data_IF_884038578758
#
_entry.id   IF_884038578758
#
_cell.length_a   1.000
_cell.length_b   1.000
_cell.length_c   1.000
_cell.angle_alpha   90.00
_cell.angle_beta   90.00
_cell.angle_gamma   90.00
#
_symmetry.space_group_name_H-M   'P 1'
#
loop_
_entity.id
_entity.type
_entity.pdbx_description
1 polymer ?
#
# COMPACT_ATOMS: atom_id res chain seq x y z
N UNK A 1 8.72 -2.94 -24.48
CA UNK A 1 7.75 -3.57 -23.34
C UNK A 1 7.14 -2.38 -22.45
N UNK A 2 6.04 -1.79 -22.58
CA UNK A 2 5.08 -0.76 -21.44
C UNK A 2 4.45 -1.03 -20.16
N UNK A 3 5.45 -0.67 -18.97
CA UNK A 3 4.59 -1.10 -17.65
C UNK A 3 3.84 -0.27 -17.37
N UNK A 4 2.34 -0.88 -16.85
CA UNK A 4 1.70 -0.66 -16.18
C UNK A 4 1.82 -0.28 -14.86
N UNK A 5 1.64 1.07 -14.27
CA UNK A 5 1.59 1.30 -12.96
C UNK A 5 0.47 1.34 -12.54
N UNK A 6 -0.06 0.23 -11.21
CA UNK A 6 -1.77 0.43 -10.95
C UNK A 6 -1.58 0.83 -9.27
N UNK A 7 -0.62 1.39 -9.09
CA UNK A 7 -0.54 2.07 -7.75
C UNK A 7 -2.02 3.42 -8.05
N UNK A 8 -2.40 3.58 -7.11
CA UNK A 8 -3.73 4.72 -6.68
C UNK A 8 -3.00 6.23 -7.05
N UNK A 9 -3.70 7.15 -8.29
CA UNK A 9 -2.92 8.01 -8.49
C UNK A 9 -2.10 9.02 -7.68
N UNK A 10 -1.96 9.27 -6.65
CA UNK A 10 -1.57 9.89 -5.93
C UNK A 10 -0.42 9.36 -5.74
N UNK A 11 0.39 8.18 -6.22
CA UNK A 11 1.82 7.41 -6.17
C UNK A 11 2.22 7.39 -7.35
N UNK A 12 1.15 6.65 -8.33
CA UNK A 12 1.53 6.30 -9.28
C UNK A 12 2.46 7.38 -10.47
N UNK A 13 2.18 8.63 -10.45
CA UNK A 13 2.78 9.50 -11.07
C UNK A 13 4.41 9.48 -10.49
N UNK A 14 5.00 9.27 -8.96
CA UNK A 14 6.26 9.41 -8.61
C UNK A 14 6.97 8.20 -9.30
N UNK A 15 6.43 7.05 -9.36
CA UNK A 15 6.66 5.83 -9.60
C UNK A 15 6.90 5.83 -11.67
N UNK A 16 5.91 6.43 -11.91
CA UNK A 16 6.11 6.60 -13.74
C UNK A 16 7.34 7.49 -13.92
N UNK A 17 7.72 8.35 -12.88
CA UNK A 17 8.47 9.14 -13.80
C UNK A 17 9.99 8.93 -12.76
N UNK A 18 10.15 8.45 -11.90
CA UNK A 18 11.09 7.02 -11.35
C UNK A 18 11.54 6.39 -12.11
N UNK A 19 10.77 5.04 -12.95
CA UNK A 19 11.35 4.21 -14.21
C UNK A 19 11.17 5.04 -15.01
N UNK A 20 10.48 5.74 -15.75
CA UNK A 20 11.71 6.73 -17.27
C UNK A 20 12.25 7.42 -17.16
N UNK A 21 13.14 7.77 -15.68
CA UNK A 21 14.62 8.25 -15.50
C UNK A 21 15.35 6.94 -15.61
N UNK A 22 15.00 5.72 -15.09
CA UNK A 22 15.81 4.34 -15.00
C UNK A 22 15.40 3.87 -16.64
N UNK A 23 14.99 4.41 -17.70
CA UNK A 23 14.38 4.18 -19.21
C UNK A 23 13.51 3.23 -19.05
N UNK A 24 12.73 2.77 -18.16
CA UNK A 24 11.96 1.80 -18.40
C UNK A 24 11.10 2.92 -19.21
N UNK A 25 9.97 2.24 -20.29
CA UNK A 25 8.85 2.77 -20.84
C UNK A 25 7.18 2.36 -19.47
N UNK A 26 7.18 3.55 -19.06
CA UNK A 26 5.84 3.17 -18.07
C UNK A 26 4.36 4.18 -17.98
N UNK A 27 3.37 4.14 -17.68
CA UNK A 27 2.57 4.67 -17.67
C UNK A 27 1.68 4.67 -16.50
N UNK A 28 0.97 5.61 -16.43
CA UNK A 28 0.38 5.05 -15.13
C UNK A 28 -1.58 4.83 -15.36
N UNK A 29 -1.77 3.76 -14.59
CA UNK A 29 -3.31 2.81 -15.05
C UNK A 29 -3.75 2.20 -13.45
N UNK A 30 -4.15 3.53 -12.51
CA UNK A 30 -4.61 2.99 -11.59
C UNK A 30 -5.93 2.37 -11.55
N UNK A 31 -5.84 1.28 -10.76
CA UNK A 31 -6.95 0.12 -10.61
C UNK A 31 -7.54 0.59 -9.13
N UNK A 32 -7.17 1.47 -8.44
CA UNK A 32 -8.52 2.02 -7.40
C UNK A 32 -7.81 3.38 -7.07
N UNK A 33 -9.47 3.86 -6.64
CA UNK A 33 -9.11 5.60 -6.35
C UNK A 33 -9.65 5.22 -4.95
N UNK A 34 -8.55 5.93 -4.39
CA UNK A 34 -8.62 6.53 -2.46
C UNK A 34 -9.43 7.43 -2.36
N UNK A 35 -10.56 7.44 -1.72
CA UNK A 35 -11.40 8.63 -1.65
C UNK A 35 -11.57 8.92 0.21
N UNK A 36 -11.91 9.87 0.70
CA UNK A 36 -11.90 10.48 2.13
C UNK A 36 -12.81 9.23 2.51
N UNK A 37 -12.98 9.02 3.84
CA UNK A 37 -13.49 7.80 5.03
C UNK A 37 -15.41 8.59 4.77
N UNK A 38 -16.18 7.61 4.77
CA UNK A 38 -17.03 7.41 4.44
C UNK A 38 -17.76 8.06 5.66
N UNK A 39 -17.28 8.70 7.19
CA UNK A 39 -17.50 9.17 8.34
C UNK A 39 -16.06 9.58 8.78
N UNK A 40 -15.65 10.82 8.44
CA UNK A 40 -14.34 11.54 9.30
C UNK A 40 -14.05 11.31 10.74
N UNK A 41 -15.47 11.27 11.59
CA UNK A 41 -15.41 11.81 13.16
C UNK A 41 -14.66 10.67 13.63
N UNK A 42 -14.46 9.56 13.68
CA UNK A 42 -13.62 8.30 13.79
C UNK A 42 -12.17 8.72 13.84
N UNK A 43 -11.85 9.20 12.44
CA UNK A 43 -10.15 9.94 12.50
C UNK A 43 -10.15 11.55 13.17
N UNK A 44 -10.99 12.60 13.01
CA UNK A 44 -10.80 13.34 14.29
C UNK A 44 -10.76 12.93 15.61
N UNK A 45 -11.41 12.04 15.89
CA UNK A 45 -11.31 12.05 17.42
C UNK A 45 -10.24 11.13 17.85
N UNK A 46 -9.69 10.39 17.34
CA UNK A 46 -8.27 9.30 17.23
C UNK A 46 -7.59 10.74 17.41
N UNK A 47 -7.56 11.46 16.54
CA UNK A 47 -6.58 12.75 16.67
C UNK A 47 -6.41 13.46 17.79
N UNK A 48 -7.38 13.39 18.86
CA UNK A 48 -7.89 14.14 19.66
C UNK A 48 -7.47 13.11 20.82
N UNK A 49 -7.23 12.25 20.70
CA UNK A 49 -7.14 10.79 21.44
C UNK A 49 -5.80 10.26 21.52
N UNK A 50 -4.67 11.20 20.67
CA UNK A 50 -3.28 10.67 20.13
C UNK A 50 -2.32 10.46 20.99
N UNK A 51 -2.45 11.32 22.00
CA UNK A 51 -1.74 11.12 23.31
C UNK A 51 -1.54 10.11 24.12
N UNK A 52 -2.87 9.55 24.34
CA UNK A 52 -2.95 8.22 25.30
C UNK A 52 -2.82 6.80 24.53
N UNK A 53 -1.99 6.85 23.43
CA UNK A 53 -2.23 5.98 22.58
C UNK A 53 -0.08 5.76 22.46
N UNK A 54 0.22 4.33 22.79
CA UNK A 54 1.31 3.79 23.35
C UNK A 54 2.20 3.78 21.44
N UNK A 55 1.08 3.60 20.40
CA UNK A 55 1.40 3.09 19.02
C UNK A 55 0.41 3.25 18.54
N UNK A 56 0.97 3.90 17.09
CA UNK A 56 -0.15 4.29 16.21
C UNK A 56 0.35 3.55 15.11
N UNK A 57 -0.34 2.60 14.27
CA UNK A 57 0.14 1.61 13.12
C UNK A 57 -0.61 2.47 12.06
N UNK A 58 -0.09 2.61 10.74
CA UNK A 58 -0.29 2.69 9.37
C UNK A 58 -0.03 1.57 8.44
N UNK A 59 -1.07 1.03 7.92
CA UNK A 59 -1.07 -0.25 7.53
C UNK A 59 -0.78 0.20 5.57
N UNK A 60 -0.48 1.56 5.59
CA UNK A 60 -0.27 1.78 4.13
C UNK A 60 -0.04 3.11 3.93
N UNK A 61 0.56 3.49 2.80
CA UNK A 61 0.74 4.97 2.67
C UNK A 61 -0.37 5.62 2.59
N UNK A 62 -1.87 5.63 2.16
CA UNK A 62 -2.68 6.21 1.70
C UNK A 62 -3.89 6.53 3.11
N UNK A 63 -3.12 5.55 4.16
CA UNK A 63 -3.52 5.53 5.70
C UNK A 63 -2.74 6.47 5.84
N UNK A 64 -1.83 6.97 5.86
CA UNK A 64 -1.04 8.35 6.08
C UNK A 64 -1.47 9.65 5.82
N UNK A 65 -1.22 9.42 4.64
CA UNK A 65 -1.94 10.65 3.59
C UNK A 65 -3.29 11.28 3.96
N UNK A 66 -4.07 10.42 4.49
CA UNK A 66 -5.88 10.64 4.81
C UNK A 66 -5.99 10.73 6.23
N UNK A 67 -5.06 10.05 6.63
CA UNK A 67 -5.32 10.48 8.25
C UNK A 67 -4.44 11.98 8.84
N UNK A 68 -3.65 12.03 8.39
CA UNK A 68 -3.12 13.34 8.39
C UNK A 68 -3.51 14.73 7.57
N UNK A 69 -4.97 14.16 6.51
CA UNK A 69 -5.59 14.95 5.93
C UNK A 69 -7.06 15.78 6.64
N UNK A 70 -7.21 15.12 7.58
CA UNK A 70 -8.28 15.01 8.33
C UNK A 70 -7.90 15.36 9.91
N UNK A 71 -6.41 16.05 9.87
CA UNK A 71 -5.69 16.49 11.31
C UNK A 71 -6.51 17.34 11.87
N UNK A 72 -6.96 18.05 13.05
CA UNK A 72 -7.73 18.90 13.93
C UNK A 72 -6.74 20.06 13.70
N UNK A 73 -7.03 21.68 13.50
CA UNK A 73 -6.03 22.67 13.76
C UNK A 73 -5.49 22.57 15.51
N UNK A 74 -4.17 22.87 15.67
CA UNK A 74 -3.78 22.64 17.51
C UNK A 74 -3.44 21.01 17.51
N UNK A 75 -3.74 20.10 16.76
CA UNK A 75 -3.72 18.76 17.35
C UNK A 75 -2.38 18.21 16.57
N UNK A 76 -1.04 18.67 17.27
CA UNK A 76 0.60 18.30 17.11
C UNK A 76 0.40 16.59 17.00
N UNK A 77 1.54 15.76 16.50
CA UNK A 77 1.86 14.99 16.73
C UNK A 77 2.23 14.28 18.18
N UNK A 78 1.72 13.45 19.03
CA UNK A 78 2.79 13.79 20.88
C UNK A 78 3.65 13.52 20.93
N UNK A 79 4.93 14.06 21.83
CA UNK A 79 6.53 13.36 21.91
C UNK A 79 6.74 12.02 21.70
N UNK A 80 5.62 11.34 22.69
CA UNK A 80 5.62 9.70 23.37
C UNK A 80 5.43 9.09 22.22
N UNK A 81 4.16 9.06 21.84
CA UNK A 81 3.52 8.78 20.84
C UNK A 81 4.33 7.77 19.69
N UNK A 82 4.51 6.35 19.50
CA UNK A 82 5.43 6.06 18.48
C UNK A 82 4.25 6.11 17.26
N UNK A 83 4.92 5.81 16.36
CA UNK A 83 4.33 5.44 15.23
C UNK A 83 5.22 4.06 14.18
N UNK A 84 4.18 2.99 13.75
CA UNK A 84 4.63 1.80 12.95
C UNK A 84 3.98 2.16 11.70
N UNK A 85 4.74 1.54 10.86
CA UNK A 85 4.51 1.11 9.33
C UNK A 85 4.75 -0.25 8.96
N UNK A 86 4.32 -0.60 8.01
CA UNK A 86 4.24 -2.19 7.51
C UNK A 86 4.91 -1.54 6.26
N UNK A 87 5.67 -0.85 5.97
CA UNK A 87 6.86 -1.24 4.56
C UNK A 87 7.63 0.58 4.43
N UNK A 88 8.24 0.24 3.50
CA UNK A 88 9.13 1.45 2.94
C UNK A 88 8.42 3.21 2.90
N UNK A 89 7.07 2.80 1.88
CA UNK A 89 6.65 3.66 1.27
C UNK A 89 5.71 4.26 2.46
N UNK A 90 5.76 3.41 3.30
CA UNK A 90 4.40 3.71 4.40
C UNK A 90 5.48 4.99 5.28
N UNK A 91 6.61 4.69 5.72
CA UNK A 91 7.76 5.14 6.52
C UNK A 91 7.83 6.41 5.73
N UNK A 92 8.14 6.40 4.71
CA UNK A 92 8.22 7.24 3.83
C UNK A 92 7.49 8.46 3.84
N UNK A 93 6.35 8.25 4.08
CA UNK A 93 5.03 9.17 4.19
C UNK A 93 5.14 9.33 5.68
N UNK A 94 5.15 8.70 6.90
CA UNK A 94 5.34 9.49 7.94
C UNK A 94 6.58 10.27 8.61
N UNK A 95 7.54 10.29 7.94
CA UNK A 95 8.51 11.07 7.73
C UNK A 95 8.41 12.57 6.77
N UNK A 96 8.09 12.20 5.63
CA UNK A 96 7.52 13.56 5.10
C UNK A 96 6.23 14.30 5.75
N UNK A 97 5.11 13.73 6.69
CA UNK A 97 3.95 14.25 7.68
C UNK A 97 5.08 14.49 8.81
N UNK A 98 6.53 14.85 8.96
CA UNK A 98 7.16 15.51 9.93
C UNK A 98 7.34 14.60 11.49
N UNK A 99 7.28 13.16 11.40
CA UNK A 99 7.65 12.59 12.29
C UNK A 99 9.13 12.11 12.35
N UNK A 100 10.01 12.44 13.39
CA UNK A 100 10.85 12.00 13.65
C UNK A 100 11.39 10.67 13.58
N UNK A 101 12.46 10.44 12.80
CA UNK A 101 13.15 8.93 12.64
C UNK A 101 13.24 7.79 13.95
N UNK A 102 13.23 8.51 14.70
CA UNK A 102 13.34 7.80 16.82
C UNK A 102 11.88 7.19 16.94
N UNK A 103 10.81 7.83 16.53
CA UNK A 103 9.26 7.83 16.35
C UNK A 103 8.89 6.50 15.46
N UNK A 104 9.86 6.26 14.61
CA UNK A 104 9.27 5.17 13.92
C UNK A 104 9.67 3.90 14.25
N UNK A 105 8.62 2.70 13.98
CA UNK A 105 9.31 1.45 14.19
C UNK A 105 8.69 0.83 12.70
N UNK A 106 9.33 0.30 12.27
CA UNK A 106 9.56 -0.46 11.41
C UNK A 106 10.08 -1.94 11.04
N UNK A 107 9.49 -2.85 9.51
CA UNK A 107 10.30 -3.82 9.93
C UNK A 107 11.70 -3.77 9.06
N UNK A 108 12.28 -4.79 9.30
CA UNK A 108 13.71 -4.56 9.62
C UNK A 108 13.89 -5.28 7.44
N UNK A 109 14.34 -4.35 7.07
CA UNK A 109 14.79 -4.15 5.52
C UNK A 109 15.61 -5.05 4.94
N UNK A 110 16.53 -5.88 6.34
CA UNK A 110 17.30 -7.36 5.90
C UNK A 110 16.69 -8.02 5.33
N UNK A 111 15.36 -8.47 6.06
CA UNK A 111 14.32 -9.64 5.54
C UNK A 111 13.91 -9.51 4.52
N UNK A 112 13.96 -8.16 3.66
CA UNK A 112 12.93 -7.79 2.20
C UNK A 112 11.22 -7.98 2.43
N UNK A 113 10.98 -8.04 3.64
CA UNK A 113 9.42 -8.68 3.47
C UNK A 113 8.73 -7.41 4.32
N UNK A 114 7.59 -6.84 3.91
CA UNK A 114 7.14 -5.58 4.25
C UNK A 114 5.64 -5.34 4.11
N UNK A 115 5.54 -6.61 5.67
CA UNK A 115 4.13 -6.30 5.62
C UNK A 115 3.86 -6.81 7.46
N UNK A 116 2.62 -7.00 7.94
CA UNK A 116 1.86 -7.40 9.37
C UNK A 116 2.94 -7.76 10.05
N UNK A 117 3.24 -9.29 9.47
CA UNK A 117 4.18 -10.15 10.38
C UNK A 117 5.69 -9.65 10.33
N UNK A 118 5.37 -9.06 9.46
CA UNK A 118 7.57 -8.38 9.03
C UNK A 118 7.37 -7.24 10.94
N UNK A 119 6.45 -6.57 10.65
CA UNK A 119 5.72 -5.69 11.51
C UNK A 119 6.42 -6.25 12.78
N UNK A 120 5.13 -7.27 13.11
CA UNK A 120 5.01 -8.18 14.15
C UNK A 120 6.22 -8.41 15.09
N UNK A 121 6.91 -8.95 14.06
CA UNK A 121 8.73 -9.37 14.74
C UNK A 121 9.31 -8.34 15.08
N UNK A 122 8.94 -6.87 15.10
CA UNK A 122 9.67 -5.98 16.36
C UNK A 122 8.57 -5.44 17.00
N UNK A 123 7.52 -5.73 17.30
CA UNK A 123 6.72 -5.32 17.97
C UNK A 123 6.41 -6.42 19.39
N UNK A 124 6.62 -7.62 19.01
CA UNK A 124 6.27 -9.01 20.08
C UNK A 124 7.06 -8.35 21.35
N UNK A 125 8.48 -8.69 21.60
CA UNK A 125 8.65 -8.34 22.86
C UNK A 125 8.62 -7.13 23.66
N UNK A 126 7.50 -6.10 22.70
CA UNK A 126 6.83 -5.40 23.84
C UNK A 126 6.02 -5.82 25.09
N UNK A 127 5.68 -5.56 26.18
CA UNK A 127 4.81 -5.39 27.09
C UNK A 127 3.51 -4.37 26.30
N UNK A 128 2.63 -5.59 26.11
CA UNK A 128 1.25 -4.89 25.41
C UNK A 128 0.16 -4.73 26.75
N UNK A 129 0.20 -5.35 27.51
CA UNK A 129 -0.92 -5.31 28.50
C UNK A 129 -1.38 -4.03 28.76
N UNK A 130 -2.61 -3.85 28.75
CA UNK A 130 -3.23 -2.12 28.94
C UNK A 130 -2.77 -1.20 28.26
N UNK A 131 -2.06 -1.15 27.22
CA UNK A 131 -1.12 -0.73 26.39
C UNK A 131 -2.56 -0.01 25.04
N UNK A 132 -2.83 1.35 25.00
CA UNK A 132 -3.92 1.50 23.61
C UNK A 132 -2.58 1.58 22.53
N UNK A 133 -3.35 1.17 21.60
CA UNK A 133 -2.88 1.09 19.95
C UNK A 133 -3.97 1.32 19.38
N UNK A 134 -4.08 2.70 17.84
CA UNK A 134 -4.78 3.20 17.27
C UNK A 134 -3.90 2.06 15.81
N UNK A 135 -4.81 1.52 14.94
CA UNK A 135 -4.53 0.94 13.42
C UNK A 135 -5.42 1.87 12.52
N UNK A 136 -4.34 2.53 12.06
CA UNK A 136 -5.24 3.66 10.33
C UNK A 136 -4.99 2.79 9.38
N UNK A 137 -6.50 2.57 8.76
CA UNK A 137 -6.74 1.37 7.56
C UNK A 137 -7.68 2.23 6.75
N UNK A 138 -7.32 1.63 5.10
CA UNK A 138 -8.63 1.90 4.77
C UNK A 138 -10.02 1.18 5.42
N UNK A 139 -11.12 1.51 4.38
CA UNK A 139 -12.36 0.29 4.65
C UNK A 139 -11.96 -0.83 4.67
N UNK A 140 -12.01 -2.38 5.14
CA UNK A 140 -12.06 -3.58 4.82
C UNK A 140 -10.20 -3.92 5.22
N UNK A 141 -9.98 -5.07 5.04
CA UNK A 141 -8.70 -5.39 5.49
C UNK A 141 -8.36 -6.48 6.47
N UNK A 142 -7.01 -7.03 6.05
CA UNK A 142 -6.72 -7.85 7.81
C UNK A 142 -6.96 -7.83 9.29
N UNK A 143 -7.38 -8.37 10.00
CA UNK A 143 -7.22 -8.11 11.34
C UNK A 143 -6.22 -8.85 11.65
N UNK A 144 -5.61 -9.51 11.41
CA UNK A 144 -4.08 -10.43 11.72
C UNK A 144 -3.39 -9.75 13.11
N UNK A 145 -3.00 -8.44 12.68
CA UNK A 145 -2.23 -7.80 13.69
C UNK A 145 -2.70 -7.51 14.63
N UNK A 146 -4.04 -6.67 14.31
CA UNK A 146 -5.12 -6.44 15.34
C UNK A 146 -5.45 -7.87 16.18
N UNK A 147 -5.44 -8.58 15.95
CA UNK A 147 -5.83 -10.15 16.72
C UNK A 147 -4.27 -10.10 17.61
N UNK A 148 -3.45 -10.32 17.08
CA UNK A 148 -2.09 -10.40 17.90
C UNK A 148 -1.95 -9.53 18.76
N UNK A 149 -2.46 -7.93 18.75
CA UNK A 149 -1.74 -7.12 19.90
C UNK A 149 -3.00 -7.21 20.86
N UNK A 150 -4.47 -7.79 20.54
CA UNK A 150 -5.46 -7.86 21.67
C UNK A 150 -4.99 -9.41 22.31
N UNK A 151 -4.32 -10.23 21.54
CA UNK A 151 -4.63 -11.52 22.13
C UNK A 151 -2.63 -11.29 23.37
N UNK A 152 -2.04 -9.85 23.30
CA UNK A 152 -1.37 -9.71 24.24
C UNK A 152 -2.01 -9.06 25.31
N UNK A 153 -2.39 -8.37 25.34
CA UNK A 153 -3.31 -7.25 25.95
C UNK A 153 -3.61 -5.92 25.98
N UNK A 154 -3.34 -5.88 24.57
CA UNK A 154 -3.51 -4.33 23.79
C UNK A 154 -4.79 -4.09 24.04
N UNK A 155 -5.33 -2.40 24.34
CA UNK A 155 -6.52 -2.19 23.63
C UNK A 155 -6.47 -1.47 22.35
N UNK A 156 -6.89 -2.32 21.26
CA UNK A 156 -6.80 -1.74 19.78
C UNK A 156 -8.04 -1.10 19.49
N UNK A 157 -7.76 -0.21 19.07
CA UNK A 157 -8.90 1.02 18.53
C UNK A 157 -8.46 0.53 16.63
N UNK A 158 -9.91 0.45 15.72
CA UNK A 158 -9.25 0.73 14.72
C UNK A 158 -9.83 1.74 13.98
N UNK A 159 -9.20 2.71 12.84
CA UNK A 159 -9.92 3.69 12.16
C UNK A 159 -9.90 3.53 10.82
N UNK A 160 -11.04 3.42 9.90
CA UNK A 160 -10.92 3.89 8.20
C UNK A 160 -10.61 5.18 7.99
N UNK A 161 -9.63 5.85 7.98
CA UNK A 161 -8.71 6.58 7.28
C UNK A 161 -9.54 6.95 5.61
N UNK A 162 -9.80 6.52 4.62
CA UNK A 162 -10.37 6.49 3.39
C UNK A 162 -10.92 4.87 3.07
N UNK A 163 -11.50 4.92 2.02
CA UNK A 163 -11.81 4.03 1.20
C UNK A 163 -11.69 3.82 -0.03
N UNK A 164 -12.13 2.44 -0.77
CA UNK A 164 -11.64 2.48 -1.79
C UNK A 164 -12.59 2.54 -2.59
N UNK A 165 -12.31 2.68 -4.19
CA UNK A 165 -13.92 3.15 -5.10
C UNK A 165 -13.01 2.25 -6.41
N UNK A 166 -13.60 2.25 -7.61
CA UNK A 166 -13.41 2.07 -9.34
C UNK A 166 -12.88 3.59 -9.32
N UNK A 167 -11.50 3.19 -10.16
CA UNK A 167 -11.03 4.41 -10.65
C UNK A 167 -11.80 5.05 -11.99
N UNK A 168 -11.58 6.60 -11.85
CA UNK A 168 -12.57 7.30 -12.71
C UNK A 168 -11.37 7.83 -14.04
N UNK A 169 -10.73 6.85 -14.82
CA UNK A 169 -10.18 6.94 -16.02
C UNK A 169 -10.08 8.28 -16.50
N UNK A 170 -8.73 8.52 -17.27
CA UNK A 170 -8.35 9.62 -18.42
C UNK A 170 -8.64 8.90 -19.71
N UNK A 171 -8.79 9.69 -21.08
CA UNK A 171 -8.90 8.48 -21.72
C UNK A 171 -7.84 8.49 -22.38
N UNK A 172 -6.59 8.62 -22.01
CA UNK A 172 -4.84 7.95 -22.22
C UNK A 172 -4.88 6.83 -21.36
N UNK A 173 -5.80 6.82 -20.11
CA UNK A 173 -5.86 5.91 -19.06
C UNK A 173 -6.87 4.44 -19.99
N UNK A 174 -8.22 4.82 -20.46
CA UNK A 174 -8.72 3.89 -21.09
C UNK A 174 -8.14 3.08 -22.19
N UNK A 175 -7.87 3.92 -22.84
CA UNK A 175 -6.91 3.93 -24.02
C UNK A 175 -5.40 2.70 -23.91
N UNK A 176 -5.04 2.97 -23.22
CA UNK A 176 -3.83 2.16 -22.43
C UNK A 176 -4.36 0.58 -21.92
N UNK A 177 -5.61 0.64 -21.16
CA UNK A 177 -6.09 -0.31 -20.49
C UNK A 177 -6.43 -1.00 -21.67
N UNK A 178 -7.41 -0.57 -22.24
CA UNK A 178 -7.97 -1.32 -24.14
C UNK A 178 -6.48 -2.06 -24.72
N UNK A 179 -5.58 -1.40 -24.88
CA UNK A 179 -4.48 -1.87 -25.99
C UNK A 179 -3.66 -2.86 -25.06
N UNK A 180 -3.98 -2.66 -23.57
CA UNK A 180 -3.40 -3.62 -22.62
C UNK A 180 -3.35 -5.23 -22.93
N UNK A 181 -5.29 -5.16 -23.07
CA UNK A 181 -6.16 -6.38 -23.40
C UNK A 181 -5.98 -6.55 -24.39
N UNK A 182 -5.82 -5.91 -25.46
CA UNK A 182 -5.69 -6.60 -26.94
C UNK A 182 -4.32 -7.12 -27.31
N UNK A 183 -3.32 -6.63 -26.52
CA UNK A 183 -1.70 -7.06 -26.47
C UNK A 183 -1.13 -7.05 -25.56
N UNK A 184 -0.94 -8.31 -24.61
CA UNK A 184 -1.18 -8.58 -23.20
C UNK A 184 0.72 -8.80 -23.82
N UNK A 185 1.20 -9.29 -24.32
CA UNK A 185 2.99 -9.42 -24.36
C UNK A 185 3.20 -8.90 -24.48
N UNK A 186 2.92 -7.25 -24.38
CA UNK A 186 4.15 -6.20 -24.96
C UNK A 186 3.76 -5.61 -23.48
N UNK A 187 2.51 -5.87 -22.59
CA UNK A 187 2.16 -5.07 -21.31
C UNK A 187 2.98 -5.34 -20.28
N UNK A 188 3.15 -5.13 -19.11
CA UNK A 188 3.56 -5.65 -18.16
C UNK A 188 2.47 -4.98 -16.92
N UNK A 189 1.92 -5.50 -16.01
CA UNK A 189 1.03 -5.23 -14.81
C UNK A 189 2.46 -5.24 -13.64
N UNK A 190 2.01 -4.01 -13.00
CA UNK A 190 2.96 -3.48 -11.37
C UNK A 190 2.22 -3.93 -10.73
N UNK A 191 1.64 -4.58 -9.93
CA UNK A 191 0.89 -4.91 -9.05
C UNK A 191 1.16 -4.53 -7.12
N UNK A 192 0.96 -3.69 -6.78
CA UNK A 192 1.38 -3.18 -5.52
C UNK A 192 0.54 -3.95 -4.18
N UNK A 193 -1.14 -4.11 -4.68
CA UNK A 193 -1.92 -4.51 -3.72
C UNK A 193 -2.47 -6.11 -3.98
N UNK A 194 -3.39 -6.73 -3.63
CA UNK A 194 -4.07 -7.65 -4.26
C UNK A 194 -5.43 -7.40 -4.28
N UNK A 195 -6.00 -6.03 -3.83
CA UNK A 195 -7.25 -5.28 -4.21
C UNK A 195 -7.11 -5.18 -5.23
N UNK A 196 -5.77 -4.52 -6.13
CA UNK A 196 -5.85 -4.07 -7.63
C UNK A 196 -6.00 -5.08 -7.93
N UNK A 197 -5.90 -6.61 -8.04
CA UNK A 197 -6.09 -7.15 -9.01
C UNK A 197 -7.51 -7.64 -8.87
N UNK A 198 -8.45 -7.74 -7.46
CA UNK A 198 -9.20 -8.22 -7.71
C UNK A 198 -10.57 -6.80 -8.38
N UNK A 199 -9.59 -5.94 -8.67
CA UNK A 199 -10.64 -4.93 -9.13
C UNK A 199 -10.36 -5.24 -10.98
N UNK A 200 -8.99 -5.49 -11.03
CA UNK A 200 -9.12 -5.91 -12.42
C UNK A 200 -10.08 -6.70 -12.69
N UNK A 201 -10.26 -7.72 -12.40
CA UNK A 201 -11.03 -8.83 -12.46
C UNK A 201 -12.73 -8.25 -12.74
N UNK A 202 -12.77 -7.40 -11.88
CA UNK A 202 -14.16 -6.69 -11.96
C UNK A 202 -14.22 -5.73 -13.58
N UNK A 203 -13.37 -5.26 -13.73
CA UNK A 203 -12.56 -3.99 -14.78
C UNK A 203 -12.78 -4.78 -16.20
N UNK A 204 -11.87 -6.15 -16.56
CA UNK A 204 -12.29 -6.99 -17.23
C UNK A 204 -12.26 -8.36 -17.22
N UNK A 205 -14.25 -8.49 -17.04
CA UNK A 205 -14.47 -9.95 -16.78
C UNK A 205 -14.28 -10.62 -18.10
N UNK A 206 -13.88 -12.24 -17.58
CA UNK A 206 -13.69 -12.69 -18.60
C UNK A 206 -12.74 -12.77 -19.11
N UNK A 207 -12.08 -12.22 -19.09
CA UNK A 207 -10.36 -11.82 -19.50
C UNK A 207 -9.34 -12.65 -19.18
N UNK A 208 -9.12 -14.01 -20.50
CA UNK A 208 -7.99 -14.94 -20.39
C UNK A 208 -6.64 -13.94 -19.97
N UNK A 209 -6.05 -13.99 -18.43
CA UNK A 209 -4.91 -13.57 -18.40
C UNK A 209 -3.61 -14.55 -18.47
N UNK A 210 -3.52 -15.71 -19.03
CA UNK A 210 -2.53 -16.74 -19.36
C UNK A 210 -1.18 -16.08 -20.43
N UNK A 211 -1.35 -15.00 -20.90
CA UNK A 211 -0.60 -14.42 -21.70
C UNK A 211 -0.10 -12.62 -21.46
N UNK A 212 -0.81 -12.99 -20.31
CA UNK A 212 -0.76 -11.35 -19.36
C UNK A 212 0.87 -11.41 -18.47
N UNK A 213 1.43 -10.39 -18.12
CA UNK A 213 2.62 -10.17 -17.62
C UNK A 213 2.63 -9.84 -16.65
N UNK A 214 2.96 -9.89 -15.52
CA UNK A 214 2.95 -8.99 -13.94
C UNK A 214 4.04 -9.40 -13.27
N UNK A 215 4.09 -7.83 -12.67
CA UNK A 215 5.11 -7.72 -11.66
C UNK A 215 4.66 -7.62 -10.16
N UNK A 216 4.47 -8.41 -9.32
CA UNK A 216 4.31 -8.46 -7.80
C UNK A 216 5.35 -8.11 -6.75
N UNK A 217 4.93 -6.88 -5.70
CA UNK A 217 6.12 -6.69 -5.28
C UNK A 217 5.90 -7.52 -3.31
N UNK A 218 5.06 -7.90 -3.42
CA UNK A 218 4.70 -9.12 -2.25
C UNK A 218 4.54 -10.52 -3.30
N UNK A 219 5.13 -11.75 -2.39
CA UNK A 219 4.49 -13.11 -2.34
C UNK A 219 3.30 -13.36 -2.51
N UNK A 220 2.42 -12.43 -1.78
CA UNK A 220 0.98 -12.88 -1.36
C UNK A 220 0.11 -12.01 -2.72
N UNK A 221 0.84 -10.94 -3.09
CA UNK A 221 0.26 -10.48 -4.58
C UNK A 221 0.25 -11.29 -5.59
N UNK A 222 1.63 -12.51 -6.19
CA UNK A 222 2.36 -13.05 -6.35
C UNK A 222 0.98 -14.03 -6.76
N UNK A 223 0.77 -14.63 -5.34
CA UNK A 223 -0.23 -15.70 -5.29
C UNK A 223 -1.72 -15.32 -5.85
N UNK A 224 -2.05 -13.89 -5.70
CA UNK A 224 -3.69 -13.57 -6.32
C UNK A 224 -3.64 -13.09 -7.67
N UNK A 225 -2.07 -12.59 -8.23
CA UNK A 225 -2.29 -12.40 -9.85
C UNK A 225 -2.06 -13.84 -10.36
N UNK A 226 -1.45 -14.93 -9.82
CA UNK A 226 -1.50 -16.98 -10.35
C UNK A 226 -2.82 -16.84 -10.21
N UNK A 227 -3.52 -16.90 -9.43
CA UNK A 227 -5.04 -17.12 -9.07
C UNK A 227 -6.07 -16.32 -10.19
N UNK A 228 -6.02 -15.43 -10.28
CA UNK A 228 -6.39 -14.43 -11.93
C UNK A 228 -6.24 -15.18 -13.26
N UNK A 229 -4.64 -15.87 -13.15
CA UNK A 229 -4.34 -16.41 -14.60
C UNK A 229 -3.20 -15.60 -14.69
N UNK A 230 -2.58 -15.00 -14.22
CA UNK A 230 -1.27 -14.13 -15.14
C UNK A 230 -0.37 -16.23 -14.82
N UNK A 231 0.30 -16.26 -16.01
CA UNK A 231 1.43 -17.55 -16.11
C UNK A 231 2.37 -16.55 -16.26
N UNK A 232 3.06 -15.74 -16.78
CA UNK A 232 4.26 -14.50 -16.70
C UNK A 232 4.36 -13.99 -15.73
N UNK A 233 4.78 -13.94 -14.31
CA UNK A 233 5.15 -13.27 -13.18
C UNK A 233 6.25 -13.78 -12.56
N UNK A 234 6.76 -11.94 -12.34
CA UNK A 234 8.22 -12.40 -11.59
C UNK A 234 7.77 -11.07 -10.35
N UNK A 235 8.76 -11.50 -9.23
CA UNK A 235 8.77 -10.73 -8.01
C UNK A 235 9.39 -9.89 -7.58
N UNK A 236 9.30 -8.43 -7.17
CA UNK A 236 10.42 -7.46 -7.04
C UNK A 236 10.17 -6.82 -5.60
N UNK A 237 11.50 -6.32 -5.01
CA UNK A 237 10.77 -5.67 -3.90
C UNK A 237 9.87 -4.00 -3.96
N UNK A 238 9.74 -3.59 -2.91
CA UNK A 238 8.58 -2.40 -3.36
C UNK A 238 9.68 -0.79 -3.60
N UNK A 239 10.39 -1.35 -4.44
CA UNK A 239 10.90 -0.27 -4.97
C UNK A 239 11.06 0.40 -6.48
N UNK A 240 11.44 1.40 -6.75
CA UNK A 240 11.30 1.74 -8.30
C UNK A 240 12.27 1.12 -9.12
N UNK A 241 13.68 1.41 -7.94
CA UNK A 241 14.97 0.39 -8.79
C UNK A 241 14.90 -1.22 -8.73
N UNK A 242 13.87 -1.81 -7.94
CA UNK A 242 14.50 -3.14 -7.82
C UNK A 242 13.03 -3.67 -9.22
N UNK A 243 12.17 -2.69 -9.19
CA UNK A 243 10.99 -3.46 -10.54
C UNK A 243 11.78 -2.68 -11.56
N UNK A 244 12.02 -1.56 -11.55
CA UNK A 244 13.39 -1.11 -12.78
C UNK A 244 14.45 -2.36 -13.55
N UNK A 245 15.17 -3.34 -12.60
CA UNK A 245 16.01 -3.95 -11.96
C UNK A 245 15.43 -5.31 -12.90
N UNK A 246 14.56 -5.89 -11.86
CA UNK A 246 13.57 -6.78 -12.96
C UNK A 246 13.13 -7.00 -13.89
N UNK A 247 12.36 -6.13 -14.76
CA UNK A 247 11.66 -5.93 -15.91
C UNK A 247 13.21 -5.57 -16.77
N UNK A 248 14.23 -5.15 -17.07
CA UNK A 248 15.14 -5.30 -17.22
C UNK A 248 15.90 -6.45 -17.57
N UNK A 249 16.06 -7.44 -16.59
CA UNK A 249 16.97 -8.63 -16.54
C UNK A 249 16.16 -9.50 -17.67
N UNK A 250 14.28 -9.29 -17.43
CA UNK A 250 13.51 -9.95 -18.34
C UNK A 250 13.15 -9.93 -19.68
N UNK A 251 13.70 -9.09 -20.11
CA UNK A 251 14.00 -7.98 -21.39
C UNK A 251 15.09 -8.73 -22.69
N UNK A 252 15.91 -9.42 -21.79
CA UNK A 252 17.37 -9.92 -22.51
C UNK A 252 16.84 -11.80 -22.97
#
# INVERSE_FOLDING_TARGET
MMLLVTRPAAQAAEWVDGLRALGVQAVELPLLAIGAPADPGPVVRAWQGLADMALVVFVSPNAVLRFHALRPSGCPWPVDTLAASTGPGTSRELLRAGLRPTQLVEPDAAHGQFDSEALWARLESHDWQGRRVLIVRGDGGRDWLSDHLRSRGAEVVQVSAYRRSTPQWTAPQRDAFATALRSPGQHVWLFSSSEAIDQLSTLAPGTDWRHGRAIATHPRIAVRAQLLGFEWLEQALPSIECVAACLQSTAQ
#
